data_IF_425129300662
#
_entry.id   IF_425129300662
#
_cell.length_a   1.000
_cell.length_b   1.000
_cell.length_c   1.000
_cell.angle_alpha   90.00
_cell.angle_beta   90.00
_cell.angle_gamma   90.00
#
_symmetry.space_group_name_H-M   'P 1'
#
loop_
_entity.id
_entity.type
_entity.pdbx_description
1 polymer ?
#
# COMPACT_ATOMS: atom_id res chain seq x y z
N UNK A 1 40.29 -39.20 32.22
CA UNK A 1 39.51 -37.69 33.03
C UNK A 1 39.00 -36.31 32.28
N UNK A 2 39.96 -36.16 31.78
CA UNK A 2 39.75 -34.71 30.23
C UNK A 2 38.53 -35.11 29.59
N UNK A 3 38.32 -36.06 28.92
CA UNK A 3 37.60 -36.07 27.62
C UNK A 3 35.76 -36.48 28.10
N UNK A 4 36.03 -37.25 29.61
CA UNK A 4 34.54 -37.04 29.79
C UNK A 4 33.85 -35.96 30.34
N UNK A 5 34.81 -35.09 30.98
CA UNK A 5 34.21 -33.60 31.06
C UNK A 5 34.12 -32.72 29.64
N UNK A 6 34.92 -33.24 28.75
CA UNK A 6 34.40 -32.40 27.51
C UNK A 6 33.24 -32.62 27.16
N UNK A 7 32.89 -33.83 27.36
CA UNK A 7 31.44 -34.62 26.70
C UNK A 7 30.75 -34.06 27.57
N UNK A 8 30.76 -34.32 28.87
CA UNK A 8 29.83 -33.48 29.72
C UNK A 8 29.42 -31.74 29.26
N UNK A 9 30.68 -30.85 29.22
CA UNK A 9 30.07 -29.53 28.57
C UNK A 9 29.55 -29.28 27.23
N UNK A 10 29.74 -30.46 26.56
CA UNK A 10 29.32 -30.26 24.96
C UNK A 10 27.78 -30.55 25.13
N UNK A 11 27.21 -31.45 25.74
CA UNK A 11 25.86 -31.93 26.21
C UNK A 11 25.20 -30.61 26.86
N UNK A 12 25.82 -29.91 28.04
CA UNK A 12 24.87 -28.88 28.21
C UNK A 12 24.72 -28.27 27.60
N UNK A 13 25.87 -27.51 26.65
CA UNK A 13 25.97 -26.22 25.58
C UNK A 13 24.83 -26.92 24.79
N UNK A 14 24.81 -28.06 24.45
CA UNK A 14 23.76 -29.00 22.96
C UNK A 14 22.38 -28.29 23.79
N UNK A 15 21.97 -29.08 25.18
CA UNK A 15 21.08 -29.19 26.11
C UNK A 15 20.56 -27.48 26.38
N UNK A 16 20.73 -26.46 26.50
CA UNK A 16 20.59 -24.93 26.86
C UNK A 16 20.41 -24.43 24.98
N UNK A 17 20.98 -24.59 24.25
CA UNK A 17 20.31 -24.56 22.99
C UNK A 17 19.25 -25.29 22.20
N UNK A 18 19.23 -26.30 22.50
CA UNK A 18 17.90 -26.98 22.17
C UNK A 18 16.48 -26.14 23.01
N UNK A 19 16.74 -26.24 24.35
CA UNK A 19 16.00 -25.18 24.94
C UNK A 19 15.52 -23.92 24.73
N UNK A 20 16.84 -22.83 24.23
CA UNK A 20 16.49 -21.62 23.62
C UNK A 20 15.70 -21.87 22.46
N UNK A 21 15.79 -22.60 21.31
CA UNK A 21 15.77 -23.57 19.71
C UNK A 21 13.81 -23.42 20.46
N UNK A 22 13.62 -24.81 21.22
CA UNK A 22 12.46 -24.76 21.51
C UNK A 22 11.54 -23.85 22.11
N UNK A 23 11.94 -22.80 23.39
CA UNK A 23 11.38 -21.19 24.09
C UNK A 23 10.85 -20.92 22.65
N UNK A 24 11.99 -20.48 21.74
CA UNK A 24 11.58 -19.71 20.71
C UNK A 24 10.60 -19.92 19.57
N UNK A 25 10.80 -21.55 19.54
CA UNK A 25 9.25 -22.26 18.59
C UNK A 25 8.15 -22.16 19.03
N UNK A 26 7.96 -22.53 20.42
CA UNK A 26 6.95 -21.81 21.21
C UNK A 26 6.14 -20.89 21.24
N UNK A 27 7.66 -19.92 21.68
CA UNK A 27 7.32 -18.39 21.46
C UNK A 27 6.20 -17.98 19.79
N UNK A 28 7.07 -18.38 19.10
CA UNK A 28 6.09 -18.04 17.72
C UNK A 28 4.83 -18.82 17.23
N UNK A 29 4.79 -19.88 18.02
CA UNK A 29 3.74 -20.68 17.89
C UNK A 29 2.65 -19.63 18.65
N UNK A 30 3.02 -19.01 19.91
CA UNK A 30 2.00 -18.47 20.72
C UNK A 30 1.73 -17.03 20.06
N UNK A 31 2.89 -16.23 20.01
CA UNK A 31 3.01 -15.05 19.49
C UNK A 31 2.65 -15.08 17.52
N UNK A 32 1.32 -15.10 17.07
CA UNK A 32 1.07 -14.97 15.78
C UNK A 32 1.60 -13.69 14.98
N UNK A 33 1.49 -12.66 15.79
CA UNK A 33 1.85 -11.15 15.60
C UNK A 33 3.57 -11.38 15.07
N UNK A 34 4.47 -11.94 15.91
CA UNK A 34 5.48 -11.78 16.07
C UNK A 34 6.15 -12.81 14.83
N UNK A 35 5.11 -13.89 14.71
CA UNK A 35 5.50 -14.90 13.59
C UNK A 35 5.57 -14.06 12.26
N UNK A 36 4.21 -13.55 12.16
CA UNK A 36 4.02 -12.79 11.04
C UNK A 36 4.97 -11.25 10.48
N UNK A 37 5.56 -10.99 11.69
CA UNK A 37 6.74 -9.86 11.17
C UNK A 37 7.71 -10.49 10.60
N UNK A 38 8.52 -11.91 11.56
CA UNK A 38 9.43 -11.92 10.85
C UNK A 38 9.11 -12.46 9.52
N UNK A 39 8.31 -13.70 9.28
CA UNK A 39 8.15 -14.07 8.19
C UNK A 39 7.82 -13.33 6.85
N UNK A 40 6.97 -12.26 7.26
CA UNK A 40 6.86 -11.35 6.23
C UNK A 40 8.07 -10.19 5.58
N UNK A 41 8.47 -10.36 6.77
CA UNK A 41 10.13 -9.14 6.36
C UNK A 41 10.79 -9.98 5.84
N UNK A 42 10.97 -11.61 5.71
CA UNK A 42 12.01 -12.45 5.01
C UNK A 42 11.20 -12.42 3.80
N UNK A 43 9.90 -12.82 3.46
CA UNK A 43 9.18 -12.88 2.63
C UNK A 43 9.43 -11.49 1.47
N UNK A 44 9.39 -10.42 1.73
CA UNK A 44 9.83 -9.07 1.35
C UNK A 44 10.93 -9.29 0.71
N UNK A 45 12.01 -9.34 1.76
CA UNK A 45 13.69 -9.57 1.35
C UNK A 45 13.91 -10.46 0.20
N UNK A 46 12.88 -11.37 -0.15
CA UNK A 46 13.24 -12.83 -0.79
C UNK A 46 12.52 -12.78 -2.20
N UNK A 47 11.17 -11.85 -2.00
CA UNK A 47 10.47 -11.42 -3.10
C UNK A 47 10.63 -10.64 -4.30
N UNK A 48 11.04 -11.36 -5.44
CA UNK A 48 11.25 -10.57 -6.25
C UNK A 48 10.37 -10.98 -7.88
N UNK A 49 8.85 -10.14 -7.88
CA UNK A 49 8.38 -10.57 -8.80
C UNK A 49 8.42 -9.55 -10.24
N UNK A 50 8.16 -10.30 -11.21
CA UNK A 50 7.89 -10.11 -12.85
C UNK A 50 8.03 -7.59 -12.48
N UNK A 51 8.43 -7.02 -12.70
CA UNK A 51 8.69 -5.80 -13.30
C UNK A 51 8.08 -5.46 -14.36
N UNK A 52 7.06 -4.14 -14.99
CA UNK A 52 6.70 -3.69 -15.99
C UNK A 52 7.96 -3.76 -17.13
N UNK A 53 8.02 -4.23 -18.13
CA UNK A 53 8.79 -4.36 -19.45
C UNK A 53 8.68 -3.01 -20.34
N UNK A 54 9.71 -2.70 -20.53
CA UNK A 54 10.00 -1.50 -21.11
C UNK A 54 9.11 -1.70 -22.88
N UNK A 55 8.18 -1.05 -23.21
CA UNK A 55 7.52 -1.01 -24.58
C UNK A 55 7.39 -0.23 -25.28
N UNK A 56 7.48 -0.38 -26.26
CA UNK A 56 7.14 1.01 -27.80
C UNK A 56 5.89 0.50 -28.40
N UNK A 57 4.53 0.90 -28.22
CA UNK A 57 3.73 0.86 -28.78
C UNK A 57 3.85 1.81 -29.71
N UNK A 58 2.69 1.86 -30.72
CA UNK A 58 2.17 2.07 -31.65
C UNK A 58 1.39 3.92 -30.83
N UNK A 59 1.88 4.79 -31.20
CA UNK A 59 1.23 5.68 -29.96
C UNK A 59 0.79 7.09 -30.79
N UNK A 60 -0.10 7.45 -30.69
CA UNK A 60 -0.61 9.14 -31.14
C UNK A 60 -0.30 9.97 -30.32
N UNK A 61 -0.16 11.27 -30.63
CA UNK A 61 -0.15 12.49 -29.41
C UNK A 61 -1.25 13.06 -29.60
N UNK A 62 -2.03 13.35 -28.03
CA UNK A 62 -2.88 14.36 -28.18
C UNK A 62 -2.96 14.90 -26.95
N UNK A 63 -3.61 16.60 -26.66
CA UNK A 63 -2.91 17.47 -25.71
C UNK A 63 -4.03 16.38 -24.60
N UNK A 64 -3.64 17.35 -23.74
CA UNK A 64 -3.67 16.68 -22.33
C UNK A 64 -5.49 17.26 -21.80
N UNK A 65 -5.76 18.23 -22.35
CA UNK A 65 -7.01 18.90 -21.78
C UNK A 65 -8.03 18.08 -22.68
N UNK A 66 -7.86 17.49 -23.90
CA UNK A 66 -8.64 16.81 -24.56
C UNK A 66 -9.03 15.59 -24.04
N UNK A 67 -7.50 14.96 -23.64
CA UNK A 67 -7.89 13.76 -22.71
C UNK A 67 -8.97 13.72 -21.65
N UNK A 68 -8.27 14.79 -20.84
CA UNK A 68 -9.36 15.39 -19.54
C UNK A 68 -10.65 15.40 -20.13
N UNK A 69 -11.04 15.95 -20.88
CA UNK A 69 -12.63 16.19 -21.61
C UNK A 69 -12.98 14.78 -22.53
N UNK A 70 -12.15 13.98 -22.21
CA UNK A 70 -13.12 12.60 -23.35
C UNK A 70 -13.59 11.78 -22.27
N UNK A 71 -15.08 11.77 -22.63
CA UNK A 71 -15.87 10.78 -22.11
C UNK A 71 -15.37 9.11 -21.64
N UNK A 72 -13.95 8.50 -22.70
CA UNK A 72 -13.41 7.37 -22.59
C UNK A 72 -12.26 6.95 -21.80
N UNK A 73 -12.11 8.62 -21.00
CA UNK A 73 -10.90 8.37 -20.39
C UNK A 73 -11.14 9.03 -18.69
N UNK A 74 -10.75 7.82 -17.80
CA UNK A 74 -11.16 8.51 -16.41
C UNK A 74 -10.04 8.98 -15.70
N UNK A 75 -10.65 9.76 -14.93
CA UNK A 75 -9.12 10.98 -14.36
C UNK A 75 -9.34 10.70 -12.63
N UNK A 76 -8.01 10.08 -12.17
CA UNK A 76 -8.61 9.30 -10.51
C UNK A 76 -7.22 10.43 -9.81
N UNK A 77 -7.05 9.75 -8.77
CA UNK A 77 -5.91 10.36 -7.73
C UNK A 77 -4.83 9.02 -7.35
N UNK A 78 -5.40 7.80 -7.57
CA UNK A 78 -4.66 6.86 -7.49
C UNK A 78 -3.54 6.55 -6.93
N UNK A 79 -2.57 7.04 -8.24
CA UNK A 79 -1.15 7.25 -7.86
C UNK A 79 -0.73 8.72 -7.39
N UNK A 80 -1.62 9.30 -7.07
CA UNK A 80 -1.02 10.81 -6.23
C UNK A 80 -0.08 10.69 -4.93
N UNK A 81 0.85 11.13 -5.08
CA UNK A 81 1.82 10.81 -4.18
C UNK A 81 1.69 12.11 -3.05
N UNK A 82 1.73 12.05 -2.01
CA UNK A 82 1.00 12.75 -0.88
C UNK A 82 1.78 12.53 0.25
N UNK A 83 2.67 13.77 0.55
CA UNK A 83 3.71 13.71 1.95
C UNK A 83 3.84 15.33 1.86
N UNK A 84 4.75 15.57 2.79
CA UNK A 84 5.34 16.77 3.41
C UNK A 84 5.68 17.60 1.95
N UNK A 85 6.25 16.89 1.01
CA UNK A 85 7.10 17.67 0.07
C UNK A 85 6.47 17.61 -0.83
N UNK A 86 4.92 17.20 -1.51
CA UNK A 86 4.00 16.88 -2.22
C UNK A 86 2.44 16.87 -2.18
N UNK A 87 2.17 18.36 -1.17
CA UNK A 87 0.92 18.78 -0.33
C UNK A 87 0.03 18.55 -1.92
N UNK A 88 -0.87 18.11 -1.10
CA UNK A 88 -2.42 18.39 -1.86
C UNK A 88 -2.24 20.00 -2.56
N UNK A 89 -2.84 19.79 -3.64
CA UNK A 89 -3.28 21.30 -4.59
C UNK A 89 -4.07 22.04 -3.61
N UNK A 90 -3.97 23.27 -3.42
CA UNK A 90 -4.82 24.16 -2.80
C UNK A 90 -6.23 24.08 -3.98
N UNK A 91 -7.65 24.10 -2.58
CA UNK A 91 -8.90 23.63 -2.50
C UNK A 91 -8.92 22.20 -3.46
N UNK A 92 -8.01 21.51 -3.11
CA UNK A 92 -8.54 20.19 -3.64
C UNK A 92 -9.30 19.54 -3.10
N UNK A 93 -10.37 19.21 -3.98
CA UNK A 93 -11.97 18.14 -2.55
C UNK A 93 -12.03 16.91 -3.90
N UNK A 94 -12.01 15.77 -3.01
CA UNK A 94 -11.64 14.05 -3.34
C UNK A 94 -13.55 14.23 -3.16
N UNK A 95 -13.78 13.10 -4.57
CA UNK A 95 -15.34 12.48 -4.61
C UNK A 95 -15.49 11.61 -3.92
N UNK A 96 -15.94 11.66 -2.76
CA UNK A 96 -16.10 10.52 -1.90
C UNK A 96 -17.68 10.00 -1.93
N UNK A 97 -17.36 8.90 -1.52
CA UNK A 97 -18.84 8.02 -1.54
C UNK A 97 -18.73 8.02 0.05
N UNK A 98 -20.07 6.96 0.83
CA UNK A 98 -19.98 6.59 1.77
C UNK A 98 -20.13 5.37 2.01
N UNK A 99 -19.95 4.73 2.95
CA UNK A 99 -20.06 2.84 3.14
C UNK A 99 -20.92 2.75 3.88
N UNK A 100 -21.83 2.42 3.03
CA UNK A 100 -23.80 2.22 3.85
C UNK A 100 -24.51 3.17 4.15
N UNK A 101 -24.71 3.37 5.96
CA UNK A 101 -25.08 4.12 6.83
C UNK A 101 -23.81 4.42 7.41
N UNK A 102 -22.78 4.10 7.41
CA UNK A 102 -21.60 3.92 8.79
C UNK A 102 -20.87 5.10 8.76
N UNK A 103 -21.40 6.44 8.42
CA UNK A 103 -20.41 7.95 8.13
C UNK A 103 -19.27 7.67 7.59
N UNK A 104 -18.42 6.64 6.87
CA UNK A 104 -17.11 5.96 6.90
C UNK A 104 -17.33 6.57 5.19
N UNK A 105 -16.43 7.65 4.86
CA UNK A 105 -16.25 8.58 3.67
C UNK A 105 -15.45 8.04 3.03
N UNK A 106 -14.89 7.56 1.82
CA UNK A 106 -13.20 7.32 1.15
C UNK A 106 -14.19 8.00 -0.35
N UNK A 107 -13.18 7.39 -1.24
CA UNK A 107 -13.61 7.27 -3.18
C UNK A 107 -14.33 5.99 -2.90
N UNK A 108 -14.92 5.82 -3.84
CA UNK A 108 -15.80 4.97 -4.06
C UNK A 108 -15.02 3.52 -4.49
N UNK A 109 -13.88 3.50 -5.31
CA UNK A 109 -12.63 2.82 -5.34
C UNK A 109 -12.07 2.26 -4.09
N UNK A 110 -11.70 3.16 -3.19
CA UNK A 110 -11.29 2.77 -2.10
C UNK A 110 -11.95 2.23 -1.08
N UNK A 111 -13.18 2.54 -1.30
CA UNK A 111 -14.47 1.82 -0.23
C UNK A 111 -14.93 0.69 -0.94
N UNK A 112 -14.99 0.07 -2.28
CA UNK A 112 -15.30 -0.99 -2.58
C UNK A 112 -14.18 -2.17 -2.70
N UNK A 113 -12.63 -1.26 -2.72
CA UNK A 113 -11.92 -2.34 -2.10
C UNK A 113 -11.63 -2.93 -0.60
N UNK A 114 -12.03 -1.82 0.48
CA UNK A 114 -12.21 -2.37 1.69
C UNK A 114 -13.11 -3.20 1.75
N UNK A 115 -14.63 -2.74 0.96
CA UNK A 115 -15.90 -4.16 0.89
C UNK A 115 -15.11 -5.50 0.76
N UNK A 116 -14.24 -5.99 -0.33
CA UNK A 116 -14.38 -6.96 -1.02
C UNK A 116 -12.98 -6.94 0.00
N UNK A 117 -12.46 -6.91 0.27
CA UNK A 117 -11.12 -7.13 1.46
C UNK A 117 -11.58 -7.46 3.13
N UNK A 118 -12.76 -7.02 3.07
CA UNK A 118 -13.05 -7.30 5.00
C UNK A 118 -13.99 -8.66 4.32
N UNK A 119 -14.46 -8.60 3.99
CA UNK A 119 -15.75 -9.13 3.45
C UNK A 119 -14.96 -10.78 3.22
N UNK A 120 -13.82 -11.33 2.45
CA UNK A 120 -12.71 -12.66 2.20
C UNK A 120 -11.81 -12.46 3.87
N UNK A 121 -11.43 -11.74 4.19
CA UNK A 121 -10.80 -11.25 5.61
C UNK A 121 -11.98 -12.32 6.54
N UNK A 122 -13.27 -11.88 6.96
CA UNK A 122 -14.46 -12.48 7.47
C UNK A 122 -14.38 -13.62 7.27
N UNK A 123 -14.45 -14.35 6.00
CA UNK A 123 -14.48 -15.67 5.27
C UNK A 123 -13.48 -16.50 6.06
N UNK A 124 -12.75 -15.94 5.86
CA UNK A 124 -11.20 -16.88 6.16
C UNK A 124 -10.95 -16.98 7.39
N UNK A 125 -10.86 -15.72 8.43
CA UNK A 125 -10.42 -15.48 9.70
C UNK A 125 -11.87 -15.50 10.68
N UNK A 126 -13.01 -15.20 9.99
CA UNK A 126 -13.90 -15.06 11.32
C UNK A 126 -14.45 -14.20 12.27
N UNK A 127 -13.21 -13.23 11.88
CA UNK A 127 -13.20 -11.86 11.94
C UNK A 127 -13.35 -10.52 11.52
N UNK A 128 -14.46 -9.51 12.12
CA UNK A 128 -14.54 -8.33 10.76
C UNK A 128 -13.29 -7.12 11.10
N UNK A 129 -12.78 -6.74 10.25
CA UNK A 129 -12.14 -5.74 9.49
C UNK A 129 -12.87 -4.64 9.92
N UNK A 130 -12.79 -3.50 10.95
CA UNK A 130 -13.07 -2.00 10.88
C UNK A 130 -12.21 -0.95 10.54
N UNK A 131 -13.06 0.34 9.92
CA UNK A 131 -12.45 1.13 9.60
C UNK A 131 -12.44 2.21 11.00
N UNK A 132 -10.78 2.21 11.23
CA UNK A 132 -10.71 3.23 12.51
C UNK A 132 -10.50 4.31 12.08
N UNK A 133 -10.23 4.84 10.86
CA UNK A 133 -10.16 6.02 10.07
C UNK A 133 -9.91 6.37 8.78
N UNK A 134 -10.73 6.93 7.70
CA UNK A 134 -10.73 6.94 6.68
C UNK A 134 -10.74 8.58 6.39
N UNK A 135 -11.62 9.22 5.18
CA UNK A 135 -11.41 10.45 4.80
C UNK A 135 -11.42 11.31 5.96
N UNK A 136 -10.66 12.17 6.14
CA UNK A 136 -10.47 13.68 7.37
C UNK A 136 -10.80 14.79 6.04
N UNK A 137 -11.40 15.96 7.25
CA UNK A 137 -11.55 17.04 6.78
C UNK A 137 -9.96 18.03 6.87
N UNK A 138 -10.00 19.03 6.76
CA UNK A 138 -8.42 19.79 7.26
C UNK A 138 -8.78 20.15 8.43
N UNK A 139 -9.79 20.47 8.85
CA UNK A 139 -9.98 20.12 10.31
C UNK A 139 -9.71 19.42 11.09
N UNK A 140 -10.29 18.29 10.48
CA UNK A 140 -9.80 16.97 11.42
C UNK A 140 -8.53 16.71 11.65
N UNK A 141 -8.04 16.95 10.21
CA UNK A 141 -6.32 16.66 10.60
C UNK A 141 -5.63 17.31 11.15
N UNK A 142 -6.10 18.85 11.06
CA UNK A 142 -5.25 19.58 11.98
C UNK A 142 -5.25 19.32 13.30
N UNK A 143 -6.91 18.75 13.79
CA UNK A 143 -6.71 18.01 15.54
C UNK A 143 -5.95 17.44 15.58
N UNK A 144 -5.99 16.11 14.79
CA UNK A 144 -5.24 14.62 14.79
C UNK A 144 -3.48 15.29 14.49
N UNK A 145 -3.22 15.92 14.07
CA UNK A 145 -1.78 16.44 14.13
C UNK A 145 -1.38 17.39 15.64
N UNK A 146 -2.49 18.15 16.16
CA UNK A 146 -1.99 18.78 16.89
C UNK A 146 -2.22 17.63 18.26
N UNK A 147 -2.95 16.58 18.20
CA UNK A 147 -3.17 15.68 19.26
C UNK A 147 -2.19 14.49 19.21
N UNK A 148 -1.64 14.18 17.85
CA UNK A 148 -0.45 12.78 17.28
C UNK A 148 0.91 13.67 17.61
N UNK A 149 1.37 14.61 17.78
CA UNK A 149 2.24 15.46 17.07
C UNK A 149 3.55 14.80 15.67
N UNK A 150 4.16 14.64 15.88
CA UNK A 150 5.21 14.40 14.79
C UNK A 150 4.78 13.12 14.19
N UNK A 151 3.60 12.17 14.94
CA UNK A 151 3.29 10.79 13.92
C UNK A 151 2.42 11.32 13.26
N UNK A 152 1.62 12.34 13.44
CA UNK A 152 0.71 12.53 12.73
C UNK A 152 1.13 13.93 11.16
N UNK A 153 0.61 13.33 9.68
CA UNK A 153 0.82 14.06 9.07
C UNK A 153 0.17 16.00 9.15
N UNK A 154 0.95 16.75 8.57
CA UNK A 154 0.22 17.99 8.16
C UNK A 154 -0.71 18.01 7.68
N UNK A 155 -1.36 19.18 7.99
CA UNK A 155 -2.74 19.86 6.51
C UNK A 155 -2.17 19.93 5.57
N UNK A 156 -3.06 18.72 4.65
CA UNK A 156 -2.12 18.84 3.17
C UNK A 156 -1.42 17.70 2.52
N UNK A 157 -1.09 17.12 3.63
CA UNK A 157 0.55 15.71 3.56
C UNK A 157 -0.45 14.76 3.65
N UNK A 158 -1.75 14.42 4.11
CA UNK A 158 -2.59 13.02 4.60
C UNK A 158 -2.72 12.67 3.75
N UNK A 159 -2.80 11.40 3.29
CA UNK A 159 -3.88 10.64 2.24
C UNK A 159 -4.88 10.51 2.78
N UNK A 160 -5.38 11.05 4.01
CA UNK A 160 -6.66 10.40 4.39
C UNK A 160 -7.43 11.87 3.85
N UNK A 161 -6.87 12.99 3.94
CA UNK A 161 -7.29 14.44 2.96
C UNK A 161 -7.79 13.69 2.01
N UNK A 162 -7.23 12.92 0.62
CA UNK A 162 -7.62 12.47 0.09
C UNK A 162 -8.83 11.57 -0.93
N UNK A 163 -9.18 10.97 0.78
CA UNK A 163 -10.04 9.41 0.48
C UNK A 163 -9.70 8.23 0.05
N UNK A 164 -8.20 8.12 0.14
CA UNK A 164 -7.54 7.21 -0.49
C UNK A 164 -6.87 5.86 0.35
N UNK A 165 -6.87 6.48 1.85
CA UNK A 165 -6.54 5.64 2.98
C UNK A 165 -7.09 5.47 3.79
N UNK A 166 -6.82 4.56 4.85
CA UNK A 166 -8.14 3.80 5.76
C UNK A 166 -6.81 3.21 6.34
N UNK A 167 -7.29 3.46 7.48
CA UNK A 167 -6.51 3.14 8.98
C UNK A 167 -7.78 1.59 9.27
N UNK A 168 -7.34 0.70 9.44
CA UNK A 168 -8.02 -0.33 9.79
C UNK A 168 -7.58 -1.16 11.25
N UNK A 169 -8.64 -1.56 11.76
CA UNK A 169 -8.59 -2.28 12.77
C UNK A 169 -9.55 -3.46 13.22
N UNK A 170 -9.23 -4.16 14.48
CA UNK A 170 -10.27 -5.59 14.54
C UNK A 170 -10.67 -5.27 16.14
N UNK A 171 -11.92 -5.06 16.12
CA UNK A 171 -12.37 -4.81 17.63
C UNK A 171 -11.79 -4.82 18.81
N UNK A 172 -11.05 -3.97 19.61
CA UNK A 172 -10.30 -3.95 20.61
C UNK A 172 -8.71 -4.54 20.00
N UNK A 173 -8.15 -4.01 18.77
CA UNK A 173 -6.92 -4.47 18.49
C UNK A 173 -6.47 -3.54 16.89
N UNK A 174 -6.74 -2.02 17.38
CA UNK A 174 -5.72 -1.13 16.40
C UNK A 174 -4.04 -0.85 16.63
N UNK A 175 -3.46 -0.31 15.55
CA UNK A 175 -2.22 0.25 16.03
C UNK A 175 -1.33 -1.30 15.56
N UNK A 176 -0.30 -1.28 16.25
CA UNK A 176 0.37 -2.55 15.64
C UNK A 176 -0.34 -3.80 16.49
N UNK A 177 -1.16 -3.36 17.33
CA UNK A 177 -1.86 -4.68 18.01
C UNK A 177 -2.55 -5.51 16.73
N UNK A 178 -3.10 -4.90 16.18
CA UNK A 178 -3.86 -5.48 14.45
C UNK A 178 -3.16 -6.48 13.88
N UNK A 179 -1.67 -6.45 14.03
CA UNK A 179 -1.00 -7.74 13.35
C UNK A 179 -1.42 -9.25 14.54
N UNK A 180 -1.94 -8.98 15.69
CA UNK A 180 -1.99 -10.41 16.77
C UNK A 180 -3.61 -11.29 16.61
N UNK A 181 -4.65 -10.01 15.56
CA UNK A 181 -5.42 -10.82 15.15
C UNK A 181 -5.16 -11.74 13.71
N UNK A 182 -6.09 -12.45 13.23
CA UNK A 182 -6.03 -13.00 12.09
C UNK A 182 -6.30 -12.29 10.89
N UNK A 183 -7.56 -11.42 11.02
CA UNK A 183 -7.89 -11.17 9.83
C UNK A 183 -6.62 -9.66 9.54
N UNK A 184 -5.90 -9.31 10.81
CA UNK A 184 -4.94 -7.82 10.92
C UNK A 184 -4.05 -8.84 9.80
N UNK A 185 -3.42 -9.63 10.04
CA UNK A 185 -2.22 -10.81 9.32
C UNK A 185 -2.92 -11.10 7.60
N UNK A 186 -3.79 -11.40 7.63
CA UNK A 186 -4.86 -11.53 6.27
C UNK A 186 -5.11 -10.35 5.28
N UNK A 187 -5.12 -9.16 6.22
CA UNK A 187 -5.23 -8.04 5.28
C UNK A 187 -3.83 -7.65 4.90
N UNK A 188 -2.79 -7.70 5.56
CA UNK A 188 -1.67 -7.23 5.30
C UNK A 188 -0.88 -7.88 3.86
N UNK A 189 -1.39 -9.45 4.08
CA UNK A 189 -0.78 -10.01 3.10
C UNK A 189 -1.84 -9.94 1.88
N UNK A 190 -3.03 -9.90 1.87
CA UNK A 190 -3.80 -10.18 0.67
C UNK A 190 -4.05 -8.24 0.03
N UNK A 191 -3.79 -7.02 1.03
CA UNK A 191 -4.71 -6.36 0.25
C UNK A 191 -4.22 -5.70 -0.75
N UNK A 192 -3.34 -6.31 -1.83
CA UNK A 192 -2.87 -5.89 -3.30
C UNK A 192 -3.64 -6.56 -3.98
N UNK A 193 -4.75 -7.91 -3.73
CA UNK A 193 -5.73 -8.35 -4.43
C UNK A 193 -6.83 -7.22 -4.80
N UNK A 194 -7.02 -6.33 -3.84
CA UNK A 194 -7.91 -5.57 -4.05
C UNK A 194 -7.33 -4.08 -3.99
N UNK A 195 -6.48 -3.50 -4.57
CA UNK A 195 -5.75 -2.48 -5.12
C UNK A 195 -5.50 -1.76 -3.88
N UNK A 196 -5.27 -2.24 -3.00
CA UNK A 196 -4.69 -1.85 -1.91
C UNK A 196 -3.12 -2.14 -1.65
N UNK A 197 -2.49 -1.36 -0.75
CA UNK A 197 -1.11 -1.55 -0.14
C UNK A 197 -0.88 -0.90 1.21
N UNK A 198 0.00 -2.09 2.01
CA UNK A 198 0.13 -1.42 3.28
C UNK A 198 1.56 -0.32 3.05
N UNK A 199 0.75 1.35 3.36
CA UNK A 199 1.59 2.38 2.89
C UNK A 199 2.79 2.33 3.79
N UNK A 200 2.87 2.44 4.69
CA UNK A 200 4.08 2.42 5.38
C UNK A 200 4.90 0.73 5.43
N UNK A 201 5.32 0.35 4.96
CA UNK A 201 6.23 -0.91 5.55
C UNK A 201 6.97 -1.03 6.27
N UNK A 202 7.85 -1.87 7.19
CA UNK A 202 8.85 -2.06 8.06
C UNK A 202 9.96 -1.77 7.37
N UNK A 203 10.15 -2.02 6.25
CA UNK A 203 11.55 -1.91 5.77
C UNK A 203 11.48 -0.93 4.73
N UNK A 204 10.65 -0.01 4.47
CA UNK A 204 10.73 1.19 3.84
C UNK A 204 10.80 2.90 4.37
N UNK A 205 10.68 2.80 5.84
CA UNK A 205 10.61 3.66 7.15
C UNK A 205 11.48 4.96 6.03
N UNK A 206 13.18 4.52 5.53
CA UNK A 206 14.21 5.53 5.23
C UNK A 206 13.35 5.92 4.11
N UNK A 207 12.65 5.68 3.25
CA UNK A 207 12.11 5.87 2.03
C UNK A 207 11.00 6.71 2.37
N UNK A 208 9.64 6.23 3.17
CA UNK A 208 8.59 6.90 3.76
C UNK A 208 8.78 8.33 4.26
N UNK A 209 9.89 7.82 4.99
CA UNK A 209 9.70 8.71 6.20
C UNK A 209 8.95 8.55 7.43
N UNK A 210 8.12 7.45 7.30
CA UNK A 210 7.34 7.39 8.44
C UNK A 210 7.35 5.96 8.55
N UNK A 211 7.35 5.61 10.09
CA UNK A 211 7.19 4.24 11.03
C UNK A 211 6.66 3.06 10.32
N UNK A 212 6.66 1.86 10.67
CA UNK A 212 5.77 0.69 10.40
C UNK A 212 4.31 0.47 10.99
N UNK A 213 3.70 1.42 9.73
CA UNK A 213 1.96 1.38 10.33
C UNK A 213 1.27 0.13 9.60
N UNK A 214 1.14 -1.22 9.62
CA UNK A 214 0.37 -1.97 9.51
C UNK A 214 -1.11 -2.13 9.26
N UNK A 215 -1.46 -1.14 9.73
CA UNK A 215 -2.87 -0.51 9.90
C UNK A 215 -3.73 0.31 8.64
N UNK A 216 -2.86 1.11 8.24
CA UNK A 216 -2.77 2.07 7.36
C UNK A 216 -2.75 1.65 5.94
N UNK A 217 -3.55 1.19 5.61
CA UNK A 217 -4.17 0.77 3.80
C UNK A 217 -3.92 2.34 2.69
N UNK A 218 -3.33 2.14 1.74
CA UNK A 218 -3.34 3.06 0.58
C UNK A 218 -3.97 2.45 -0.65
N UNK A 219 -4.80 3.29 -1.39
CA UNK A 219 -5.86 2.06 -2.62
C UNK A 219 -4.57 2.79 -3.47
N UNK A 220 -4.39 2.26 -4.53
CA UNK A 220 -3.34 2.51 -5.71
C UNK A 220 -4.03 2.22 -7.01
N UNK A 221 -5.14 1.03 -6.59
CA UNK A 221 -5.55 0.27 -8.03
C UNK A 221 -4.95 -1.03 -8.83
N UNK A 222 -5.33 -1.62 -9.73
CA UNK A 222 -4.67 -2.70 -10.25
C UNK A 222 -4.09 -2.23 -11.06
N UNK A 223 -3.00 -2.14 -11.80
CA UNK A 223 -1.85 -3.38 -11.95
C UNK A 223 -0.65 -3.15 -10.58
N UNK A 224 -1.30 -1.71 -10.24
CA UNK A 224 -0.33 -1.09 -9.30
C UNK A 224 0.51 -1.55 -7.88
N UNK A 225 -1.22 -2.19 -7.15
CA UNK A 225 -1.04 -2.76 -6.01
C UNK A 225 -0.61 -4.52 -5.70
N UNK A 226 -0.79 -4.73 -7.42
CA UNK A 226 -0.08 -5.97 -7.45
C UNK A 226 1.26 -5.97 -7.61
N UNK A 227 2.18 -5.20 -8.98
CA UNK A 227 3.59 -4.39 -9.19
C UNK A 227 4.08 -4.15 -7.85
N UNK A 228 3.70 -3.44 -6.53
CA UNK A 228 4.67 -2.95 -5.61
C UNK A 228 4.59 -4.27 -4.58
N UNK A 229 3.38 -4.77 -4.01
CA UNK A 229 3.44 -6.13 -3.36
C UNK A 229 4.53 -7.25 -3.91
N UNK A 230 4.65 -7.61 -5.16
CA UNK A 230 5.31 -8.64 -5.95
C UNK A 230 6.90 -8.18 -5.89
N UNK A 231 7.06 -6.99 -5.94
CA UNK A 231 8.72 -6.22 -5.72
C UNK A 231 8.44 -5.48 -4.52
N UNK A 232 8.10 -5.91 -3.07
CA UNK A 232 8.55 -5.05 -2.26
C UNK A 232 8.69 -3.69 -2.02
N UNK A 233 8.12 -3.11 -2.92
CA UNK A 233 8.49 -1.50 -3.20
C UNK A 233 7.25 -0.71 -2.42
N UNK A 234 8.33 0.57 -2.13
CA UNK A 234 7.22 1.67 -1.38
C UNK A 234 6.52 2.17 -3.06
N UNK A 235 5.27 3.06 -2.42
CA UNK A 235 4.54 3.88 -3.64
C UNK A 235 5.77 4.58 -4.22
N UNK A 236 6.51 5.29 -3.41
CA UNK A 236 8.14 6.36 -4.15
C UNK A 236 9.10 5.58 -5.04
N UNK A 237 9.01 4.52 -4.89
CA UNK A 237 10.02 3.54 -5.47
C UNK A 237 9.56 3.48 -6.78
N UNK A 238 7.97 2.76 -6.53
CA UNK A 238 7.38 2.53 -7.51
C UNK A 238 7.05 3.57 -8.79
N UNK A 239 6.82 4.93 -8.48
CA UNK A 239 6.65 5.77 -9.17
C UNK A 239 7.86 6.09 -10.19
N UNK A 240 9.13 6.23 -9.09
CA UNK A 240 10.50 6.56 -9.66
C UNK A 240 11.06 5.45 -10.49
N UNK A 241 10.62 4.37 -10.62
CA UNK A 241 11.15 3.67 -11.49
C UNK A 241 10.28 3.41 -13.06
N UNK A 242 9.32 4.69 -12.84
CA UNK A 242 9.09 4.57 -14.78
C UNK A 242 9.94 6.11 -15.70
N UNK A 243 10.61 5.70 -15.98
CA UNK A 243 11.22 7.07 -16.77
C UNK A 243 10.24 8.07 -17.97
N UNK A 244 9.95 8.71 -17.41
CA UNK A 244 8.78 9.89 -18.23
C UNK A 244 8.82 10.17 -19.69
N UNK A 245 7.86 9.65 -19.92
CA UNK A 245 7.32 9.56 -21.66
C UNK A 245 8.02 7.94 -22.07
N UNK A 246 8.24 7.19 -21.27
CA UNK A 246 8.95 5.86 -21.67
C UNK A 246 7.64 4.77 -21.14
N UNK A 247 7.23 3.91 -22.47
CA UNK A 247 5.51 2.81 -22.13
C UNK A 247 6.50 1.62 -21.16
N UNK A 248 5.91 0.99 -20.71
CA UNK A 248 5.63 -0.07 -19.70
C UNK A 248 4.70 -0.98 -19.94
N UNK A 249 4.88 -2.46 -20.59
CA UNK A 249 3.79 -3.42 -20.72
C UNK A 249 4.04 -4.35 -19.11
N UNK A 250 2.96 -5.02 -18.69
CA UNK A 250 2.72 -5.81 -17.87
C UNK A 250 1.29 -6.25 -17.46
N UNK A 251 1.60 -7.51 -18.04
CA UNK A 251 0.55 -8.26 -18.58
C UNK A 251 -0.66 -8.02 -19.59
N UNK A 252 -1.84 -7.78 -19.13
CA UNK A 252 -2.67 -6.55 -20.31
C UNK A 252 -2.65 -5.27 -20.05
N UNK A 253 -1.78 -4.57 -19.50
CA UNK A 253 -1.87 -3.25 -19.59
C UNK A 253 -0.16 -2.49 -20.11
N UNK A 254 -0.51 -1.25 -20.79
CA UNK A 254 0.74 -0.59 -20.75
C UNK A 254 0.60 0.51 -19.51
N UNK A 255 1.80 0.81 -19.07
CA UNK A 255 1.86 1.75 -18.35
C UNK A 255 2.91 2.90 -18.67
N UNK A 256 2.66 4.17 -18.27
CA UNK A 256 3.80 5.25 -18.78
C UNK A 256 3.46 6.44 -17.55
N UNK A 257 4.79 7.12 -17.60
CA UNK A 257 4.85 8.49 -16.40
C UNK A 257 4.73 9.39 -17.34
N UNK A 258 4.27 10.04 -17.57
CA UNK A 258 4.44 11.48 -18.61
C UNK A 258 4.30 13.02 -18.25
N UNK A 259 4.69 13.35 -19.40
CA UNK A 259 4.55 15.35 -18.36
C UNK A 259 4.48 16.25 -19.73
N UNK A 260 3.46 17.47 -19.42
CA UNK A 260 3.84 18.76 -20.40
C UNK A 260 2.00 18.61 -20.78
N UNK A 261 1.80 19.35 -21.73
CA UNK A 261 0.60 19.55 -22.44
C UNK A 261 -0.14 18.61 -23.12
N UNK A 262 1.03 17.87 -24.01
CA UNK A 262 0.38 17.12 -24.86
C UNK A 262 0.97 14.85 -24.46
N UNK A 263 -0.04 14.49 -24.61
CA UNK A 263 0.64 13.01 -23.67
C UNK A 263 0.43 12.05 -25.26
N UNK A 264 1.39 10.94 -24.96
CA UNK A 264 1.39 9.69 -26.33
C UNK A 264 0.50 8.81 -25.62
N UNK A 265 -0.67 8.00 -26.36
CA UNK A 265 -1.47 7.51 -25.71
C UNK A 265 -1.36 6.46 -26.98
N UNK A 266 -1.05 4.84 -27.04
CA UNK A 266 -1.06 3.96 -27.58
C UNK A 266 -2.52 3.82 -28.37
N UNK A 267 -2.58 3.38 -29.88
CA UNK A 267 -3.57 3.40 -31.02
C UNK A 267 -4.80 2.17 -30.37
N UNK A 268 -4.15 1.59 -30.25
CA UNK A 268 -4.99 0.45 -29.92
C UNK A 268 -5.74 0.46 -27.98
N UNK A 269 -5.69 1.42 -27.24
CA UNK A 269 -6.50 1.68 -26.21
C UNK A 269 -7.75 1.45 -26.17
N UNK A 270 -8.49 0.31 -25.30
CA UNK A 270 -9.65 -0.01 -24.77
C UNK A 270 -10.06 0.68 -24.01
N UNK A 271 -9.15 1.17 -22.85
CA UNK A 271 -9.31 2.28 -21.77
C UNK A 271 -8.39 2.49 -20.92
N UNK A 272 -8.72 3.76 -20.62
CA UNK A 272 -7.54 4.91 -20.33
C UNK A 272 -7.84 5.07 -18.79
N UNK A 273 -6.74 5.01 -17.93
CA UNK A 273 -6.88 6.11 -16.62
C UNK A 273 -5.59 6.84 -16.73
N UNK A 274 -6.02 8.35 -15.98
CA UNK A 274 -4.65 9.00 -15.99
C UNK A 274 -4.95 9.56 -14.45
N UNK A 275 -3.81 9.73 -13.63
CA UNK A 275 -3.35 9.63 -12.48
C UNK A 275 -2.56 10.69 -12.22
N UNK A 276 -2.47 12.03 -11.87
CA UNK A 276 -1.50 12.82 -11.43
C UNK A 276 -0.26 12.22 -10.71
N UNK A 277 0.86 12.07 -10.50
CA UNK A 277 1.48 11.61 -9.68
C UNK A 277 2.07 12.66 -8.23
N UNK A 278 1.88 13.89 -8.15
CA UNK A 278 2.27 14.88 -7.41
C UNK A 278 2.95 15.48 -7.81
N UNK A 279 4.30 15.00 -8.44
CA UNK A 279 5.05 15.36 -9.08
C UNK A 279 5.35 16.40 -10.78
N UNK A 280 4.37 16.38 -11.11
CA UNK A 280 3.99 17.37 -12.13
C UNK A 280 3.78 16.22 -13.19
N UNK A 281 3.69 15.12 -13.74
CA UNK A 281 3.58 14.05 -14.41
C UNK A 281 2.29 13.56 -14.13
N UNK A 282 2.07 12.89 -15.28
CA UNK A 282 0.09 12.47 -15.50
C UNK A 282 1.09 10.58 -15.31
N UNK A 283 0.33 9.77 -14.84
CA UNK A 283 0.45 8.14 -14.75
C UNK A 283 -0.41 8.01 -15.89
N UNK A 284 -0.23 7.13 -16.57
CA UNK A 284 -1.19 6.10 -17.56
C UNK A 284 -1.20 5.06 -17.58
N UNK A 285 -2.43 4.41 -17.19
CA UNK A 285 -2.52 3.39 -17.21
C UNK A 285 -3.80 3.12 -18.03
N UNK A 286 -3.04 2.19 -19.07
CA UNK A 286 -3.86 2.13 -20.38
C UNK A 286 -3.89 0.32 -20.52
N UNK A 287 -5.18 -0.34 -20.57
CA UNK A 287 -5.71 -2.07 -21.23
C UNK A 287 -5.71 -1.78 -22.96
N UNK A 288 -5.06 -2.54 -23.81
CA UNK A 288 -4.99 -2.95 -24.80
C UNK A 288 -5.31 -5.07 -25.09
#
# INVERSE_FOLDING_TARGET
>A
MKTRAKKRKAFWIAAGLFAVLLFFAVLLTLRGDLRFYLTNGLARALTHGAMPERADPACREIPLDALLASPDVSVRYDLLRIDSAHPLPEGFTPLLAEYGESGVRATEETLAAYAALAADALEACGEKLLVLAAYRTEEEQRAAAEEEGEFAAAVGASEHQAGLALDLCVRGYGGLSFLKTAAGRYANRNCSRYGLIVRYPADKTAITGIPYEPWHFRYVGSPHAGIIEKNALALEEYLAFFEPGAWYAYGTFLLSRQKGPVLSLPENASSVLLSPDGEGNWFLTVRY
#
